data_IF_269164852386
#
_entry.id   IF_269164852386
#
_cell.length_a   1.000
_cell.length_b   1.000
_cell.length_c   1.000
_cell.angle_alpha   90.00
_cell.angle_beta   90.00
_cell.angle_gamma   90.00
#
_symmetry.space_group_name_H-M   'P 1'
#
loop_
_entity.id
_entity.type
_entity.pdbx_description
1 polymer ?
#
# COMPACT_ATOMS: atom_id res chain seq x y z
N UNK A 1 19.64 -4.46 75.64
CA UNK A 1 20.89 -5.18 75.01
C UNK A 1 19.88 -6.02 74.02
N UNK A 2 19.12 -7.13 74.40
CA UNK A 2 18.39 -8.18 74.20
C UNK A 2 17.75 -7.34 72.86
N UNK A 3 16.49 -6.87 72.87
CA UNK A 3 15.81 -5.81 71.56
C UNK A 3 16.70 -5.61 70.38
N UNK A 4 17.37 -5.40 70.70
CA UNK A 4 18.54 -4.27 69.32
C UNK A 4 19.20 -5.80 68.87
N UNK A 5 19.45 -7.13 69.29
CA UNK A 5 19.94 -7.93 68.89
C UNK A 5 19.15 -8.54 68.11
N UNK A 6 17.94 -8.94 68.88
CA UNK A 6 16.81 -9.58 68.22
C UNK A 6 16.10 -8.96 66.47
N UNK A 7 15.99 -7.85 66.90
CA UNK A 7 15.61 -6.98 65.49
C UNK A 7 16.80 -6.91 64.26
N UNK A 8 18.42 -6.82 65.13
CA UNK A 8 19.52 -7.21 63.77
C UNK A 8 19.03 -8.39 63.04
N UNK A 9 18.84 -9.55 63.97
CA UNK A 9 18.60 -11.34 63.43
C UNK A 9 17.60 -10.82 62.92
N UNK A 10 16.46 -10.26 63.08
CA UNK A 10 15.40 -10.27 61.79
C UNK A 10 15.36 -9.57 60.95
N UNK A 11 15.86 -8.36 60.85
CA UNK A 11 16.52 -7.88 59.73
C UNK A 11 17.26 -8.58 58.50
N UNK A 12 18.36 -8.89 59.27
CA UNK A 12 19.59 -10.31 58.52
C UNK A 12 18.69 -11.46 58.02
N UNK A 13 17.61 -11.83 58.84
CA UNK A 13 16.88 -12.73 58.42
C UNK A 13 15.93 -12.75 57.29
N UNK A 14 15.38 -11.27 56.96
CA UNK A 14 14.49 -10.60 56.42
C UNK A 14 15.52 -10.04 55.05
N UNK A 15 16.53 -9.80 55.25
CA UNK A 15 17.79 -9.78 53.83
C UNK A 15 18.23 -11.10 53.00
N UNK A 16 18.30 -12.24 54.20
CA UNK A 16 18.64 -13.18 53.69
C UNK A 16 17.50 -13.72 53.00
N UNK A 17 16.40 -13.71 53.35
CA UNK A 17 15.09 -14.38 52.53
C UNK A 17 14.67 -13.37 51.61
N UNK A 18 15.32 -12.36 51.44
CA UNK A 18 14.96 -11.39 50.15
C UNK A 18 16.21 -11.97 48.94
N UNK A 19 17.25 -11.88 49.23
CA UNK A 19 18.27 -12.52 48.82
C UNK A 19 17.74 -13.95 48.40
N UNK A 20 17.35 -14.87 49.19
CA UNK A 20 17.16 -16.03 48.59
C UNK A 20 15.36 -16.33 47.70
N UNK A 21 14.86 -14.98 47.22
CA UNK A 21 13.60 -14.94 46.55
C UNK A 21 14.49 -14.67 45.16
N UNK A 22 15.85 -14.88 44.16
CA UNK A 22 16.28 -14.82 43.54
C UNK A 22 16.28 -16.07 42.95
N UNK A 23 15.40 -16.46 42.06
CA UNK A 23 15.16 -17.41 40.80
C UNK A 23 15.60 -19.03 41.49
N UNK A 24 14.18 -19.85 41.79
CA UNK A 24 13.96 -21.01 41.75
C UNK A 24 12.52 -20.82 40.95
N UNK A 25 13.03 -20.08 39.80
CA UNK A 25 11.78 -20.60 38.92
C UNK A 25 12.42 -21.65 37.54
N UNK A 26 12.00 -23.08 37.84
CA UNK A 26 12.10 -24.30 37.30
C UNK A 26 11.17 -24.11 35.58
N UNK A 27 11.81 -22.93 35.02
CA UNK A 27 11.08 -22.68 33.73
C UNK A 27 11.65 -21.38 32.78
N UNK A 28 12.57 -21.11 33.51
CA UNK A 28 13.67 -19.80 32.70
C UNK A 28 14.06 -20.59 31.76
N UNK A 29 13.63 -20.90 30.71
CA UNK A 29 14.19 -21.73 29.28
C UNK A 29 14.66 -20.26 28.40
N UNK A 30 15.66 -19.51 28.41
CA UNK A 30 16.68 -18.57 27.48
C UNK A 30 16.84 -19.31 26.47
N UNK A 31 15.65 -18.67 25.56
CA UNK A 31 16.01 -19.53 24.03
C UNK A 31 16.55 -18.30 23.05
N UNK A 32 17.09 -19.00 21.97
CA UNK A 32 17.48 -18.32 20.46
C UNK A 32 17.17 -18.08 19.65
N UNK A 33 16.47 -17.10 19.37
CA UNK A 33 15.86 -16.94 17.98
C UNK A 33 16.90 -16.53 16.77
N UNK A 34 16.85 -17.67 15.82
CA UNK A 34 17.38 -17.88 15.03
C UNK A 34 16.76 -17.58 13.27
N UNK A 35 17.72 -16.97 12.49
CA UNK A 35 17.45 -17.07 11.11
C UNK A 35 18.69 -16.44 10.10
N UNK A 36 17.95 -15.96 8.86
CA UNK A 36 19.07 -15.52 7.68
C UNK A 36 18.23 -14.38 7.03
N UNK A 37 18.84 -13.32 6.83
CA UNK A 37 18.36 -12.18 5.68
C UNK A 37 18.59 -12.47 4.74
N UNK A 38 18.22 -12.27 3.69
CA UNK A 38 18.75 -12.15 2.13
C UNK A 38 18.37 -10.78 1.77
N UNK A 39 19.37 -10.55 0.91
CA UNK A 39 19.13 -9.29 0.38
C UNK A 39 18.64 -8.91 -0.72
N UNK A 40 18.27 -7.83 -1.33
CA UNK A 40 17.60 -7.84 -2.74
C UNK A 40 18.32 -8.17 -3.57
N UNK A 41 18.19 -9.63 -4.56
CA UNK A 41 18.86 -10.31 -5.40
C UNK A 41 19.94 -9.66 -7.01
N UNK A 42 19.48 -8.22 -6.28
CA UNK A 42 20.34 -7.41 -7.90
C UNK A 42 21.18 -6.41 -7.21
N UNK A 43 22.04 -6.42 -5.87
CA UNK A 43 22.81 -5.74 -5.00
C UNK A 43 24.00 -6.45 -4.83
N UNK A 44 25.05 -6.65 -5.63
CA UNK A 44 25.83 -8.36 -5.30
C UNK A 44 27.20 -7.49 -4.45
N UNK A 45 27.29 -5.76 -4.26
CA UNK A 45 28.38 -5.49 -3.18
C UNK A 45 28.00 -4.75 -2.06
N UNK A 46 26.41 -4.88 -1.57
CA UNK A 46 25.94 -3.54 -0.74
C UNK A 46 26.81 -4.30 0.95
N UNK A 47 27.83 -3.05 1.25
CA UNK A 47 27.46 -3.41 2.72
C UNK A 47 26.39 -3.21 3.68
N UNK A 48 25.36 -4.20 3.40
CA UNK A 48 23.79 -3.54 4.13
C UNK A 48 24.28 -4.57 5.39
N UNK A 49 24.98 -5.63 5.95
CA UNK A 49 24.97 -6.19 7.12
C UNK A 49 25.26 -5.23 8.12
N UNK A 50 26.71 -4.59 8.13
CA UNK A 50 26.77 -3.60 9.50
C UNK A 50 25.67 -2.76 9.96
N UNK A 51 24.65 -2.01 8.24
CA UNK A 51 24.01 -0.86 8.98
C UNK A 51 22.52 -2.08 9.15
N UNK A 52 22.37 -2.91 9.85
CA UNK A 52 21.38 -3.40 9.81
C UNK A 52 21.44 -4.17 11.15
N UNK A 53 19.89 -3.82 11.77
CA UNK A 53 20.17 -4.49 13.00
C UNK A 53 18.78 -5.45 13.03
N UNK A 54 18.70 -6.30 13.95
CA UNK A 54 17.45 -6.96 14.33
C UNK A 54 16.66 -6.69 15.39
N UNK A 55 15.70 -6.38 15.25
CA UNK A 55 14.77 -5.78 16.56
C UNK A 55 13.53 -6.60 17.05
N UNK A 56 13.71 -7.25 18.01
CA UNK A 56 12.27 -8.16 18.87
C UNK A 56 11.97 -7.50 20.00
N UNK A 57 10.56 -7.63 19.61
CA UNK A 57 9.38 -6.84 20.10
C UNK A 57 9.75 -5.29 20.68
N UNK A 58 9.99 -4.62 19.57
CA UNK A 58 10.11 -3.13 19.62
C UNK A 58 11.48 -2.42 19.95
N UNK A 59 12.29 -3.92 20.23
CA UNK A 59 14.21 -3.33 20.79
C UNK A 59 14.32 -3.61 22.22
N UNK A 60 13.46 -4.28 22.81
CA UNK A 60 13.40 -5.31 24.17
C UNK A 60 14.62 -5.90 24.13
N UNK A 61 14.89 -6.93 22.57
CA UNK A 61 16.44 -7.93 22.35
C UNK A 61 16.42 -7.17 21.08
N UNK A 62 17.57 -7.06 21.00
CA UNK A 62 18.77 -6.59 19.95
C UNK A 62 19.81 -7.76 19.35
N UNK A 63 19.54 -7.94 18.19
CA UNK A 63 20.56 -9.00 17.42
C UNK A 63 21.38 -8.13 16.52
N UNK A 64 21.89 -9.14 15.56
CA UNK A 64 23.57 -8.26 14.74
C UNK A 64 22.86 -9.28 13.56
N UNK A 65 23.28 -8.91 12.68
CA UNK A 65 23.60 -9.81 10.99
C UNK A 65 25.05 -10.28 11.12
N UNK A 66 25.12 -11.31 10.96
CA UNK A 66 26.21 -11.74 10.70
C UNK A 66 27.04 -11.79 8.95
N UNK A 67 27.86 -11.58 8.77
CA UNK A 67 28.63 -11.63 7.30
C UNK A 67 27.52 -12.44 6.16
N UNK A 68 27.73 -13.78 6.63
CA UNK A 68 26.70 -14.70 5.86
C UNK A 68 25.26 -14.21 6.12
N UNK A 69 25.14 -13.36 6.71
CA UNK A 69 23.62 -13.25 6.33
C UNK A 69 22.89 -13.67 7.60
N UNK A 70 23.06 -14.33 8.33
CA UNK A 70 22.86 -14.99 9.59
C UNK A 70 22.15 -14.26 10.95
N UNK A 71 21.60 -14.76 11.46
CA UNK A 71 21.58 -13.56 13.11
C UNK A 71 21.05 -14.76 13.61
N UNK A 72 21.04 -14.42 14.91
CA UNK A 72 21.09 -14.48 16.05
C UNK A 72 20.78 -14.05 17.80
N UNK A 73 19.59 -13.60 18.15
CA UNK A 73 19.09 -13.37 19.14
C UNK A 73 19.07 -13.95 20.09
N UNK A 74 20.00 -13.87 21.56
CA UNK A 74 20.23 -14.93 22.58
C UNK A 74 19.12 -14.16 23.40
N UNK A 75 19.10 -15.09 24.54
CA UNK A 75 18.48 -14.65 25.99
C UNK A 75 16.78 -14.40 25.78
N UNK A 76 16.06 -14.91 25.15
CA UNK A 76 14.81 -14.54 24.72
C UNK A 76 14.04 -15.42 25.82
N UNK A 77 13.43 -15.03 26.34
CA UNK A 77 11.93 -16.04 27.55
C UNK A 77 11.25 -16.56 26.37
N UNK A 78 10.33 -17.78 26.96
CA UNK A 78 9.03 -18.17 26.50
C UNK A 78 8.20 -16.94 25.84
N UNK A 79 7.64 -16.75 24.81
CA UNK A 79 6.75 -15.67 24.91
C UNK A 79 6.44 -15.53 23.30
N UNK A 80 5.48 -14.99 22.47
CA UNK A 80 5.08 -14.20 21.60
C UNK A 80 5.88 -12.82 21.21
N UNK A 81 6.67 -13.00 20.16
CA UNK A 81 7.68 -11.63 19.99
C UNK A 81 7.58 -11.24 18.12
N UNK A 82 7.65 -9.95 18.26
CA UNK A 82 7.83 -9.26 16.57
C UNK A 82 9.43 -9.17 16.82
N UNK A 83 9.76 -10.09 15.55
CA UNK A 83 11.25 -9.75 15.02
C UNK A 83 11.25 -8.86 13.70
N UNK A 84 11.61 -7.68 14.03
CA UNK A 84 11.60 -6.66 12.63
C UNK A 84 13.26 -6.58 12.82
N UNK A 85 13.54 -6.44 10.95
CA UNK A 85 14.90 -6.14 10.77
C UNK A 85 14.95 -4.69 10.43
N UNK A 86 15.75 -3.57 10.88
CA UNK A 86 15.90 -2.69 10.64
C UNK A 86 17.06 -2.20 9.56
N UNK A 87 16.73 -1.79 8.55
CA UNK A 87 18.23 -1.15 7.62
C UNK A 87 17.57 0.13 7.48
N UNK A 88 18.24 1.41 7.34
CA UNK A 88 18.38 2.55 6.45
C UNK A 88 18.38 2.74 4.78
N UNK A 89 18.85 1.39 4.09
CA UNK A 89 17.89 1.61 2.89
C UNK A 89 17.52 0.45 2.48
N UNK A 90 16.71 -0.40 3.13
CA UNK A 90 16.29 -1.79 2.30
C UNK A 90 15.18 -2.09 3.91
N UNK A 91 13.73 -2.23 3.38
CA UNK A 91 12.58 -2.11 3.99
C UNK A 91 12.71 -4.25 4.08
N UNK A 92 12.43 -4.29 5.38
CA UNK A 92 12.02 -5.85 5.55
C UNK A 92 10.71 -6.38 6.04
N UNK A 93 10.12 -7.24 5.89
CA UNK A 93 8.83 -7.53 6.41
C UNK A 93 9.11 -8.14 7.60
N UNK A 94 7.87 -7.73 9.15
CA UNK A 94 7.90 -8.10 10.07
C UNK A 94 7.44 -9.69 10.14
N UNK A 95 8.36 -10.27 10.98
CA UNK A 95 7.46 -11.81 11.10
C UNK A 95 7.18 -12.18 12.76
N UNK A 96 6.26 -12.51 12.94
CA UNK A 96 6.09 -13.27 14.80
C UNK A 96 6.49 -14.28 14.73
N UNK A 97 7.64 -14.67 15.93
CA UNK A 97 7.99 -15.72 16.35
C UNK A 97 7.27 -16.32 17.64
N UNK A 98 6.19 -17.16 18.10
CA UNK A 98 6.16 -18.02 19.37
C UNK A 98 7.37 -19.11 19.46
N UNK A 99 7.42 -19.05 21.07
CA UNK A 99 8.20 -19.68 21.68
C UNK A 99 7.20 -20.44 22.77
N UNK A 100 6.93 -21.77 22.79
CA UNK A 100 6.85 -22.71 23.77
C UNK A 100 7.31 -22.44 25.05
N UNK A 101 7.31 -22.54 26.70
CA UNK A 101 7.90 -23.04 27.55
C UNK A 101 9.07 -24.93 27.54
N UNK A 102 8.26 -25.38 26.35
CA UNK A 102 9.04 -26.30 26.11
C UNK A 102 9.80 -26.50 24.73
N UNK A 103 10.31 -24.85 24.59
CA UNK A 103 11.66 -24.65 23.48
C UNK A 103 11.24 -25.20 22.15
N UNK A 104 9.67 -25.52 21.74
CA UNK A 104 8.94 -25.62 20.16
C UNK A 104 8.84 -23.93 19.80
N UNK A 105 9.65 -23.61 18.38
CA UNK A 105 9.46 -22.40 17.61
C UNK A 105 8.19 -22.38 16.53
N UNK A 106 7.88 -21.04 16.80
CA UNK A 106 6.72 -21.10 15.46
C UNK A 106 6.46 -19.93 14.84
N UNK A 107 7.09 -19.67 13.46
CA UNK A 107 6.74 -18.55 13.26
C UNK A 107 5.71 -18.04 12.29
N UNK A 108 5.51 -16.74 12.41
CA UNK A 108 4.33 -16.64 11.18
C UNK A 108 4.42 -15.58 11.20
N UNK A 109 3.73 -14.91 9.57
CA UNK A 109 3.58 -13.79 8.91
C UNK A 109 2.30 -12.77 10.33
N UNK A 110 2.99 -11.35 10.63
CA UNK A 110 2.11 -10.42 11.67
C UNK A 110 1.40 -10.10 10.47
N UNK A 111 0.34 -9.77 11.62
CA UNK A 111 -1.05 -9.27 10.65
C UNK A 111 -1.79 -8.60 11.80
N UNK A 112 -1.68 -7.24 12.09
CA UNK A 112 -2.27 -6.36 12.39
C UNK A 112 -3.83 -6.60 12.83
N UNK A 113 -4.66 -7.16 11.65
CA UNK A 113 -5.97 -6.35 11.42
C UNK A 113 -6.81 -8.05 12.03
N UNK A 114 -6.33 -9.04 11.25
CA UNK A 114 -6.73 -10.55 11.78
C UNK A 114 -5.86 -11.11 12.35
N UNK A 115 -5.87 -10.98 14.09
CA UNK A 115 -5.27 -12.02 14.56
C UNK A 115 -5.26 -13.50 14.84
N UNK A 116 -6.31 -14.12 14.01
CA UNK A 116 -6.92 -15.80 14.08
C UNK A 116 -6.46 -16.05 12.79
N UNK A 117 -6.01 -15.54 11.51
CA UNK A 117 -5.20 -15.96 10.77
C UNK A 117 -4.01 -16.28 10.98
N UNK A 118 -3.95 -17.33 10.12
CA UNK A 118 -2.22 -17.77 11.27
C UNK A 118 -2.19 -18.66 9.33
N UNK A 119 -0.71 -17.54 8.79
CA UNK A 119 -0.29 -18.01 7.57
C UNK A 119 1.46 -18.15 8.53
N UNK A 120 1.38 -19.82 8.40
CA UNK A 120 3.13 -20.39 8.94
C UNK A 120 4.16 -19.97 8.19
N UNK A 121 4.94 -19.57 8.57
CA UNK A 121 6.64 -19.41 7.67
C UNK A 121 7.33 -20.12 8.81
N UNK A 122 8.33 -21.32 7.61
CA UNK A 122 9.09 -22.26 8.36
C UNK A 122 10.24 -21.65 9.10
N UNK A 123 10.47 -22.33 10.14
CA UNK A 123 11.83 -21.68 11.22
C UNK A 123 12.87 -22.86 10.86
N UNK A 124 14.27 -22.22 10.98
CA UNK A 124 14.90 -20.96 11.14
C UNK A 124 14.30 -19.80 10.27
N UNK A 125 13.94 -18.69 10.72
CA UNK A 125 13.40 -17.36 10.24
C UNK A 125 14.47 -17.11 8.98
N UNK A 126 13.55 -16.83 7.58
CA UNK A 126 14.07 -16.85 5.86
C UNK A 126 13.37 -15.43 5.64
N UNK A 127 13.97 -14.59 6.08
CA UNK A 127 13.27 -13.55 5.78
C UNK A 127 14.22 -12.61 4.22
N UNK A 128 13.34 -11.89 3.54
CA UNK A 128 13.10 -11.42 2.26
C UNK A 128 13.31 -9.77 2.40
N UNK A 129 14.72 -8.93 1.49
CA UNK A 129 14.24 -7.35 1.59
C UNK A 129 12.97 -7.68 0.51
N UNK A 130 11.96 -6.71 0.86
CA UNK A 130 10.63 -6.22 -0.15
C UNK A 130 11.10 -5.48 -0.90
N UNK A 131 11.71 -4.36 -0.96
CA UNK A 131 12.83 -3.32 -1.56
C UNK A 131 13.59 -2.27 -1.05
N UNK A 132 13.87 -0.90 -2.10
CA UNK A 132 14.69 -0.25 -0.91
C UNK A 132 13.56 0.70 -0.46
N UNK A 133 14.09 1.50 0.43
CA UNK A 133 12.89 2.05 1.27
C UNK A 133 12.83 3.76 0.58
N UNK A 134 12.23 4.28 0.25
CA UNK A 134 11.90 5.51 -0.35
C UNK A 134 11.14 6.58 0.62
N UNK A 135 12.26 7.36 0.90
CA UNK A 135 12.05 8.65 2.13
C UNK A 135 11.27 9.09 1.64
N UNK A 136 12.10 9.97 0.11
CA UNK A 136 11.52 11.27 -0.63
C UNK A 136 10.30 10.68 -1.51
N UNK A 137 9.53 11.18 -1.62
CA UNK A 137 8.52 11.13 -2.58
C UNK A 137 8.79 12.24 -3.95
N UNK A 138 9.10 11.21 -5.17
CA UNK A 138 9.45 12.22 -6.31
C UNK A 138 8.82 13.04 -6.40
N UNK A 139 9.07 14.48 -6.65
CA UNK A 139 8.05 15.85 -7.27
C UNK A 139 7.57 15.68 -8.42
N UNK A 140 6.32 15.67 -8.37
CA UNK A 140 5.36 15.93 -9.89
C UNK A 140 6.64 16.86 -11.06
N UNK A 141 6.97 16.33 -11.81
CA UNK A 141 8.01 16.43 -12.97
C UNK A 141 6.53 17.04 -13.66
N UNK A 142 7.09 18.39 -14.48
CA UNK A 142 6.15 18.44 -15.45
C UNK A 142 6.37 17.16 -17.27
N UNK A 143 5.79 16.57 -16.72
CA UNK A 143 6.18 15.47 -18.29
C UNK A 143 5.20 15.76 -19.43
N UNK A 144 5.76 15.61 -20.33
CA UNK A 144 5.45 16.06 -21.59
C UNK A 144 4.69 15.31 -21.99
N UNK A 145 4.60 13.95 -21.99
CA UNK A 145 3.13 12.78 -22.09
C UNK A 145 2.87 13.54 -21.13
N UNK A 146 2.36 13.21 -20.40
CA UNK A 146 1.13 13.80 -19.38
C UNK A 146 0.48 14.94 -20.09
N UNK A 147 1.35 15.68 -20.64
CA UNK A 147 0.47 16.97 -21.15
C UNK A 147 -0.57 16.47 -22.54
N UNK A 148 0.57 15.47 -23.40
CA UNK A 148 0.16 15.35 -24.56
C UNK A 148 -0.95 13.87 -23.87
N UNK A 149 -0.89 13.14 -23.35
CA UNK A 149 -2.35 12.42 -22.86
C UNK A 149 -3.39 12.95 -22.29
N UNK A 150 -3.22 14.36 -21.88
CA UNK A 150 -3.90 15.03 -21.52
C UNK A 150 -5.13 14.83 -22.13
N UNK A 151 -6.89 14.51 -21.77
CA UNK A 151 -7.62 13.90 -22.59
C UNK A 151 -8.10 15.69 -23.59
N UNK A 152 -7.76 16.82 -23.05
CA UNK A 152 -8.34 17.70 -23.48
C UNK A 152 -7.29 18.33 -24.76
N UNK A 153 -6.07 17.98 -24.77
CA UNK A 153 -5.09 18.38 -25.34
C UNK A 153 -5.02 17.11 -26.48
N UNK A 154 -5.23 15.82 -26.42
CA UNK A 154 -5.32 14.78 -27.37
C UNK A 154 -6.65 15.45 -28.10
N UNK A 155 -7.68 15.41 -27.34
CA UNK A 155 -8.94 15.52 -28.53
C UNK A 155 -9.20 16.98 -28.97
N UNK A 156 -8.02 18.04 -28.97
CA UNK A 156 -8.21 19.24 -29.69
C UNK A 156 -7.03 18.91 -31.02
N UNK A 157 -6.04 17.71 -30.46
CA UNK A 157 -5.09 17.90 -31.34
C UNK A 157 -5.40 17.26 -32.54
N UNK A 158 -6.03 15.73 -31.96
CA UNK A 158 -6.74 14.89 -32.90
C UNK A 158 -7.05 14.91 -34.24
N UNK A 159 -8.30 15.86 -33.94
CA UNK A 159 -8.86 15.94 -35.11
C UNK A 159 -8.37 16.66 -35.96
N UNK A 160 -7.97 18.00 -35.68
CA UNK A 160 -6.84 18.75 -36.37
C UNK A 160 -5.89 18.20 -37.52
N UNK A 161 -5.16 16.99 -36.67
CA UNK A 161 -4.54 16.35 -37.40
C UNK A 161 -5.32 15.47 -38.26
N UNK A 162 -6.18 14.94 -38.27
CA UNK A 162 -7.38 13.81 -39.12
C UNK A 162 -7.46 15.32 -39.95
N UNK A 163 -8.00 16.29 -40.00
CA UNK A 163 -8.36 17.23 -40.87
C UNK A 163 -7.27 17.76 -42.00
N UNK A 164 -5.83 17.58 -41.28
CA UNK A 164 -4.88 17.81 -42.68
C UNK A 164 -4.19 16.49 -43.13
N UNK A 165 -4.55 15.76 -42.53
CA UNK A 165 -3.79 14.26 -43.20
C UNK A 165 -4.78 13.73 -44.32
N UNK A 166 -6.29 13.86 -43.76
CA UNK A 166 -7.56 13.11 -44.34
C UNK A 166 -7.32 13.83 -45.87
N UNK A 167 -7.52 15.17 -46.33
CA UNK A 167 -7.25 14.99 -47.66
C UNK A 167 -5.67 14.87 -48.42
N UNK A 168 -4.97 14.58 -48.00
CA UNK A 168 -3.63 13.91 -48.37
C UNK A 168 -3.67 12.55 -48.63
N UNK A 169 -4.32 11.94 -47.79
CA UNK A 169 -4.97 10.04 -48.20
C UNK A 169 -5.91 10.28 -48.74
N UNK A 170 -6.63 11.08 -49.13
CA UNK A 170 -8.29 11.14 -50.04
C UNK A 170 -7.63 11.58 -51.30
N UNK A 171 -6.52 11.99 -51.46
CA UNK A 171 -5.76 12.19 -53.01
C UNK A 171 -5.47 11.17 -53.91
N UNK A 172 -5.29 9.59 -52.87
CA UNK A 172 -4.63 8.32 -53.54
C UNK A 172 -6.74 7.43 -53.86
N UNK A 173 -6.25 6.96 -55.01
CA UNK A 173 -7.44 6.32 -55.39
C UNK A 173 -7.93 4.93 -54.76
N UNK A 174 -7.42 4.75 -53.72
CA UNK A 174 -7.79 3.44 -52.89
C UNK A 174 -8.07 3.95 -51.94
N UNK A 175 -7.88 4.82 -50.94
CA UNK A 175 -8.76 5.13 -49.94
C UNK A 175 -10.05 6.10 -50.16
N UNK A 176 -10.07 6.42 -51.43
CA UNK A 176 -11.69 6.42 -51.75
C UNK A 176 -12.52 5.71 -51.98
N UNK A 177 -12.26 4.77 -51.88
CA UNK A 177 -12.90 3.38 -52.63
C UNK A 177 -13.24 2.66 -51.35
N UNK A 178 -11.88 2.58 -50.41
CA UNK A 178 -12.30 2.24 -48.41
C UNK A 178 -13.29 3.26 -47.61
N UNK A 179 -13.15 4.64 -48.26
CA UNK A 179 -14.18 5.64 -47.68
C UNK A 179 -15.48 5.82 -48.10
N UNK A 180 -15.80 5.52 -49.41
CA UNK A 180 -17.12 4.99 -49.88
C UNK A 180 -17.69 3.54 -49.45
N UNK A 181 -16.64 2.83 -49.12
CA UNK A 181 -17.08 1.54 -48.61
C UNK A 181 -17.20 1.59 -47.16
N UNK A 182 -16.69 2.44 -46.49
CA UNK A 182 -17.22 2.39 -44.89
C UNK A 182 -18.46 3.76 -44.77
N UNK A 183 -18.31 4.27 -46.10
CA UNK A 183 -19.85 5.21 -46.20
C UNK A 183 -21.18 4.67 -46.47
N UNK A 184 -20.62 3.37 -47.16
CA UNK A 184 -22.09 2.14 -47.37
C UNK A 184 -21.96 1.33 -46.67
N UNK A 185 -21.32 1.06 -45.55
CA UNK A 185 -21.30 0.45 -44.06
C UNK A 185 -22.07 0.99 -43.05
N UNK A 186 -21.67 2.64 -42.60
CA UNK A 186 -21.86 2.71 -41.74
C UNK A 186 -22.97 4.08 -41.99
N UNK A 187 -23.60 3.63 -43.12
CA UNK A 187 -25.17 4.38 -43.62
C UNK A 187 -26.42 3.71 -43.03
N UNK A 188 -25.35 2.68 -41.99
CA UNK A 188 -27.10 1.79 -41.11
C UNK A 188 -27.48 2.64 -39.70
N UNK A 189 -26.39 3.35 -39.16
CA UNK A 189 -26.44 3.45 -38.00
C UNK A 189 -26.41 5.03 -37.50
N UNK A 190 -26.33 5.80 -38.39
CA UNK A 190 -25.88 7.91 -37.59
C UNK A 190 -26.20 8.71 -38.64
N UNK A 191 -27.36 9.15 -37.65
CA UNK A 191 -28.41 10.15 -37.85
C UNK A 191 -27.64 11.79 -37.80
N UNK A 192 -27.63 12.79 -38.32
CA UNK A 192 -26.83 13.59 -38.50
C UNK A 192 -26.60 14.55 -37.17
N UNK A 193 -25.60 14.41 -37.44
CA UNK A 193 -24.62 15.36 -36.55
C UNK A 193 -23.78 16.68 -36.99
N UNK A 194 -24.70 16.34 -38.57
CA UNK A 194 -24.30 18.01 -38.99
C UNK A 194 -25.04 19.09 -39.22
N UNK A 195 -26.36 18.71 -38.70
CA UNK A 195 -27.88 19.65 -38.44
C UNK A 195 -27.66 20.26 -36.79
N UNK A 196 -26.82 19.46 -35.88
CA UNK A 196 -26.64 19.92 -34.64
C UNK A 196 -25.25 21.00 -34.12
N UNK A 197 -24.64 20.89 -35.35
CA UNK A 197 -23.29 21.20 -35.27
C UNK A 197 -23.43 22.88 -36.17
N UNK A 198 -24.26 22.76 -37.25
CA UNK A 198 -24.75 24.23 -37.92
C UNK A 198 -25.73 25.17 -37.21
N UNK A 199 -26.52 24.31 -36.34
CA UNK A 199 -27.75 24.77 -35.47
C UNK A 199 -26.94 25.92 -33.92
N UNK A 200 -25.94 24.91 -33.87
CA UNK A 200 -24.53 25.57 -32.87
C UNK A 200 -23.55 26.61 -33.37
N UNK A 201 -23.51 26.81 -34.20
CA UNK A 201 -22.44 27.55 -34.93
C UNK A 201 -23.09 29.18 -35.54
N UNK A 202 -24.55 29.03 -36.11
CA UNK A 202 -25.53 29.97 -36.56
C UNK A 202 -25.85 30.87 -35.40
N UNK A 203 -26.43 31.05 -34.13
CA UNK A 203 -26.95 31.44 -33.25
C UNK A 203 -26.76 32.10 -31.90
N UNK A 204 -26.12 33.21 -32.17
CA UNK A 204 -27.05 34.28 -30.99
C UNK A 204 -26.76 35.86 -31.47
N UNK A 205 -27.42 36.23 -31.71
CA UNK A 205 -27.89 38.02 -31.21
C UNK A 205 -29.18 38.13 -31.31
N UNK A 206 -29.77 38.28 -30.42
CA UNK A 206 -30.94 39.53 -29.93
C UNK A 206 -32.23 39.85 -31.02
N UNK A 207 -33.24 40.11 -29.99
CA UNK A 207 -34.44 40.50 -29.70
C UNK A 207 -35.52 40.56 -30.82
N UNK A 208 -36.75 40.63 -30.47
CA UNK A 208 -37.77 41.47 -30.15
C UNK A 208 -39.36 40.99 -30.41
N UNK A 209 -40.03 40.84 -29.25
CA UNK A 209 -41.81 41.24 -28.99
C UNK A 209 -42.68 40.14 -29.73
N UNK A 210 -43.53 39.77 -28.61
CA UNK A 210 -44.76 39.56 -28.76
C UNK A 210 -45.65 38.94 -28.74
N UNK A 211 -46.84 38.48 -28.15
CA UNK A 211 -48.11 37.53 -28.19
C UNK A 211 -48.67 37.02 -29.28
N UNK A 212 -49.28 35.99 -28.79
CA UNK A 212 -50.44 35.82 -27.89
C UNK A 212 -51.38 34.84 -28.30
N UNK A 213 -51.94 33.24 -27.35
CA UNK A 213 -52.45 32.98 -26.92
C UNK A 213 -53.06 31.66 -26.66
N UNK A 214 -53.51 31.43 -25.50
CA UNK A 214 -54.29 29.60 -25.85
C UNK A 214 -54.04 28.89 -24.65
N UNK A 215 -54.41 29.20 -23.47
CA UNK A 215 -55.32 27.93 -22.56
C UNK A 215 -54.13 27.15 -21.42
N UNK A 216 -54.24 27.55 -20.06
CA UNK A 216 -55.03 26.97 -19.74
C UNK A 216 -54.66 25.47 -18.83
N UNK A 217 -53.94 25.30 -18.31
CA UNK A 217 -54.59 24.56 -16.44
C UNK A 217 -53.35 24.46 -15.35
N UNK A 218 -53.82 24.91 -14.47
CA UNK A 218 -53.35 24.87 -13.05
C UNK A 218 -52.72 23.44 -12.61
N UNK A 219 -52.15 23.49 -11.69
CA UNK A 219 -52.13 22.24 -10.38
C UNK A 219 -50.59 21.78 -9.86
N UNK A 220 -50.21 22.49 -8.91
CA UNK A 220 -49.45 22.54 -8.23
C UNK A 220 -49.83 21.20 -7.33
N UNK A 221 -49.00 20.06 -6.70
CA UNK A 221 -48.34 19.74 -5.45
C UNK A 221 -47.68 18.70 -4.93
N UNK A 222 -46.44 18.86 -4.46
CA UNK A 222 -45.77 17.83 -3.69
C UNK A 222 -45.91 16.41 -3.89
N UNK A 223 -45.20 15.53 -3.38
CA UNK A 223 -45.07 14.34 -2.80
C UNK A 223 -43.44 13.93 -2.61
N UNK A 224 -42.98 13.58 -1.41
CA UNK A 224 -42.09 12.80 -0.90
C UNK A 224 -41.59 11.71 -1.28
N UNK A 225 -39.97 12.27 -1.34
CA UNK A 225 -39.48 10.24 -1.79
C UNK A 225 -39.59 9.68 -0.39
N UNK A 226 -39.45 8.06 -0.60
CA UNK A 226 -39.23 6.74 0.41
C UNK A 226 -38.02 6.04 0.19
N UNK A 227 -37.14 6.13 0.83
CA UNK A 227 -36.08 5.61 1.22
C UNK A 227 -36.52 3.76 1.39
N UNK A 228 -35.44 3.27 0.34
CA UNK A 228 -35.95 1.58 0.92
C UNK A 228 -34.51 1.21 1.34
N UNK A 229 -34.68 0.45 2.16
CA UNK A 229 -33.80 0.13 2.94
C UNK A 229 -33.61 -1.50 2.67
N UNK A 230 -33.45 -2.80 2.42
CA UNK A 230 -33.07 -3.94 2.14
C UNK A 230 -32.30 -4.32 3.97
#
# INVERSE_FOLDING_TARGET
MIVLNVLRFFAIFLLANAELRIEEETGTGRYVIEGRVFPLSDTPSSNWQPSTRVHVNGGEFIGFVKRDGSFMVHNVPSGSYIVEILNPELTFEPARVEINSKGKFRARKVNHIQTSTVNQIPYPLKIKALGKTRYFQARDQWRITDLLFNPMIMMMLFPVLLVMVLPKLMNDPETKKDLEQIQKMTKFEVPQVGDAVSNFLAGNTVQSTTKDSGKDKKGAKARRRPVTKE
#
